data_IF_357166416916
#
_entry.id   IF_357166416916
#
_cell.length_a   1.000
_cell.length_b   1.000
_cell.length_c   1.000
_cell.angle_alpha   90.00
_cell.angle_beta   90.00
_cell.angle_gamma   90.00
#
_symmetry.space_group_name_H-M   'P 1'
#
loop_
_entity.id
_entity.type
_entity.pdbx_description
1 polymer ?
#
# COMPACT_ATOMS: atom_id res chain seq x y z
N UNK A 1 6.40 -11.65 1.55
CA UNK A 1 6.09 -10.18 1.53
C UNK A 1 6.24 -9.24 2.52
N UNK A 2 6.64 -9.73 3.63
CA UNK A 2 6.87 -8.51 4.48
C UNK A 2 8.18 -7.69 4.17
N UNK A 3 9.38 -8.20 3.85
CA UNK A 3 10.28 -7.63 3.23
C UNK A 3 10.24 -7.23 1.80
N UNK A 4 9.61 -7.37 0.66
CA UNK A 4 9.26 -6.94 -0.12
C UNK A 4 8.09 -5.18 0.01
N UNK A 5 7.21 -5.22 1.18
CA UNK A 5 6.55 -4.72 1.84
C UNK A 5 7.44 -3.30 2.18
N UNK A 6 8.48 -3.87 3.08
CA UNK A 6 9.03 -2.77 4.27
C UNK A 6 10.20 -2.15 2.38
N UNK A 7 10.72 -2.85 1.92
CA UNK A 7 11.97 -2.26 0.91
C UNK A 7 10.77 -1.10 -0.20
N UNK A 8 9.87 -1.56 -0.85
CA UNK A 8 9.02 -0.72 -1.10
C UNK A 8 8.11 0.73 -0.44
N UNK A 9 8.44 0.68 0.63
CA UNK A 9 8.23 1.71 1.44
C UNK A 9 9.39 2.59 1.65
N UNK A 10 10.03 1.82 1.77
CA UNK A 10 11.58 2.45 2.80
C UNK A 10 12.25 2.79 1.14
N UNK A 11 12.20 2.61 0.34
CA UNK A 11 12.88 3.46 -0.98
C UNK A 11 12.16 4.12 -1.88
N UNK A 12 11.22 4.45 -1.81
CA UNK A 12 10.38 5.46 -2.36
C UNK A 12 9.65 6.42 -1.31
N UNK A 13 10.31 6.52 0.13
CA UNK A 13 9.68 7.49 1.16
C UNK A 13 10.95 8.07 1.76
N UNK A 14 11.12 9.51 1.92
CA UNK A 14 12.32 10.10 2.22
C UNK A 14 12.11 10.69 3.44
N UNK A 15 13.18 11.29 4.54
CA UNK A 15 12.29 11.81 5.61
C UNK A 15 11.57 13.02 5.58
N UNK A 16 11.25 13.51 6.19
CA UNK A 16 10.01 14.35 6.13
C UNK A 16 8.75 13.98 4.95
N UNK A 17 8.67 13.03 4.72
CA UNK A 17 7.62 12.22 3.75
C UNK A 17 6.31 11.87 4.54
N UNK A 18 5.19 11.78 4.25
CA UNK A 18 3.94 11.23 4.83
C UNK A 18 3.15 10.29 4.03
N UNK A 19 3.07 9.08 4.94
CA UNK A 19 2.70 7.68 4.26
C UNK A 19 1.14 8.21 4.18
N UNK A 20 0.13 7.72 3.97
CA UNK A 20 -1.23 7.77 4.22
C UNK A 20 -2.06 6.14 3.92
N UNK A 21 -2.77 5.61 4.45
CA UNK A 21 -3.79 4.60 4.35
C UNK A 21 -4.88 5.01 4.64
N UNK A 22 -5.57 5.18 3.70
CA UNK A 22 -7.26 5.19 3.50
C UNK A 22 -7.94 4.20 3.50
N UNK A 23 -7.68 3.33 3.80
CA UNK A 23 -8.43 2.08 3.98
C UNK A 23 -8.27 1.60 5.52
N UNK A 24 -8.20 2.12 6.51
CA UNK A 24 -7.62 2.14 8.02
C UNK A 24 -6.22 1.06 8.17
N UNK A 25 -6.18 0.86 9.28
CA UNK A 25 -4.81 0.50 10.09
C UNK A 25 -4.43 -1.22 8.57
N UNK A 26 -2.88 -0.82 8.29
CA UNK A 26 -2.77 -1.88 7.71
C UNK A 26 -2.35 -3.10 8.13
N UNK A 27 -2.18 -4.47 7.84
CA UNK A 27 -1.79 -5.45 8.16
C UNK A 27 -0.57 -5.76 9.32
N UNK A 28 -0.54 -6.38 10.21
CA UNK A 28 -0.55 -5.94 11.63
C UNK A 28 1.32 -6.16 11.62
N UNK A 29 2.03 -7.00 10.63
CA UNK A 29 3.49 -7.03 10.76
C UNK A 29 4.14 -5.81 9.71
N UNK A 30 3.19 -4.85 8.90
CA UNK A 30 3.43 -4.14 8.60
C UNK A 30 3.65 -2.23 9.95
N UNK A 31 3.19 -3.00 11.10
CA UNK A 31 2.66 -1.77 12.12
C UNK A 31 4.00 -1.59 12.61
N UNK A 32 5.37 -2.27 12.82
CA UNK A 32 6.21 -2.08 13.11
C UNK A 32 7.39 -1.34 12.30
N UNK A 33 7.00 -2.16 11.51
CA UNK A 33 8.11 -1.42 9.73
C UNK A 33 7.54 0.10 9.60
N UNK A 34 5.91 0.31 9.77
CA UNK A 34 5.93 2.01 9.73
C UNK A 34 6.18 2.77 10.96
N UNK A 35 5.72 2.22 12.07
CA UNK A 35 6.53 2.50 13.42
C UNK A 35 5.25 3.03 13.99
N UNK A 36 4.16 2.38 13.69
CA UNK A 36 2.73 2.71 14.13
C UNK A 36 2.82 2.14 16.13
N UNK A 37 3.31 0.89 15.76
CA UNK A 37 3.68 -0.11 17.10
C UNK A 37 5.05 0.77 17.20
N UNK A 38 5.83 1.30 18.32
CA UNK A 38 7.17 1.52 18.30
C UNK A 38 8.11 0.42 18.32
N UNK A 39 9.22 0.63 16.79
CA UNK A 39 10.08 -0.55 16.82
C UNK A 39 11.30 0.01 16.10
N UNK A 40 12.38 -0.54 16.00
CA UNK A 40 13.64 0.30 16.06
C UNK A 40 13.84 0.26 14.18
N UNK A 41 14.72 0.87 13.78
CA UNK A 41 15.02 0.55 12.37
C UNK A 41 13.39 1.16 11.86
N UNK A 42 11.83 1.55 12.46
CA UNK A 42 10.70 1.64 11.45
C UNK A 42 11.70 3.30 10.77
N UNK A 43 10.26 2.82 9.53
CA UNK A 43 9.70 4.52 9.03
C UNK A 43 9.84 5.77 9.58
N UNK A 44 9.24 5.67 11.01
CA UNK A 44 9.16 6.74 11.80
C UNK A 44 10.53 6.89 12.19
N UNK A 45 11.21 6.22 12.77
CA UNK A 45 12.70 6.39 13.31
C UNK A 45 13.11 7.07 12.35
N UNK A 46 13.08 7.13 10.86
CA UNK A 46 13.74 7.57 10.01
C UNK A 46 13.10 8.82 9.26
N UNK A 47 12.05 9.43 10.21
CA UNK A 47 11.26 10.79 9.74
C UNK A 47 10.01 10.75 9.04
N UNK A 48 9.78 9.51 8.85
CA UNK A 48 8.57 9.25 7.80
C UNK A 48 7.37 9.63 8.36
N UNK A 49 6.39 10.08 8.66
CA UNK A 49 5.18 9.87 9.45
C UNK A 49 4.27 9.17 8.61
N UNK A 50 2.87 8.83 9.48
CA UNK A 50 2.03 8.01 9.39
C UNK A 50 1.20 8.40 9.59
N UNK A 51 -0.15 8.41 8.76
CA UNK A 51 -1.41 8.82 8.75
C UNK A 51 -2.38 7.89 8.29
N UNK A 52 -3.79 7.81 8.96
CA UNK A 52 -5.07 6.94 8.67
C UNK A 52 -6.17 7.37 8.44
N UNK A 53 -7.01 7.04 7.58
CA UNK A 53 -8.67 7.51 7.26
C UNK A 53 -9.11 5.58 7.47
N UNK A 54 -9.80 5.63 8.61
CA UNK A 54 -10.61 4.79 8.78
C UNK A 54 -12.13 4.59 7.89
N UNK A 55 -12.45 3.10 7.38
CA UNK A 55 -13.92 2.66 6.43
C UNK A 55 -15.02 3.65 7.36
N UNK A 56 -15.84 4.04 6.46
CA UNK A 56 -16.86 4.45 7.29
C UNK A 56 -17.83 2.89 7.45
N UNK A 57 -18.56 2.89 8.49
CA UNK A 57 -19.17 1.78 9.09
C UNK A 57 -18.28 0.68 8.56
N UNK A 58 -17.08 0.11 8.17
CA UNK A 58 -16.14 -0.70 8.28
C UNK A 58 -16.37 -0.98 6.92
N UNK A 59 -16.74 -0.50 5.73
CA UNK A 59 -17.01 -0.76 4.37
C UNK A 59 -16.74 0.44 3.44
N UNK A 60 -17.19 1.39 3.52
CA UNK A 60 -16.59 2.36 2.38
C UNK A 60 -15.48 3.44 2.62
N UNK A 61 -15.75 3.95 1.20
CA UNK A 61 -14.30 4.88 1.53
C UNK A 61 -14.82 6.27 2.67
N UNK A 62 -13.90 7.00 3.04
CA UNK A 62 -14.73 8.07 3.72
C UNK A 62 -13.52 9.15 2.67
N UNK A 63 -14.43 9.16 1.73
CA UNK A 63 -13.78 10.56 1.09
C UNK A 63 -13.29 11.52 1.29
N UNK A 64 -14.02 12.31 2.44
CA UNK A 64 -14.08 13.28 3.08
C UNK A 64 -12.82 13.79 3.88
N UNK A 65 -12.57 12.44 4.78
CA UNK A 65 -11.24 12.25 5.45
C UNK A 65 -10.85 12.12 4.85
N UNK A 66 -10.31 11.44 3.62
CA UNK A 66 -9.17 11.28 2.81
C UNK A 66 -8.57 12.68 1.97
N UNK A 67 -9.83 13.52 1.82
CA UNK A 67 -9.10 14.42 1.30
C UNK A 67 -8.34 15.35 2.73
N UNK A 68 -9.52 15.51 3.77
CA UNK A 68 -8.80 15.98 4.77
C UNK A 68 -7.38 15.62 4.89
N UNK A 69 -7.33 14.40 5.05
CA UNK A 69 -5.95 13.48 5.38
C UNK A 69 -4.73 14.20 4.37
N UNK A 70 -5.03 14.17 2.70
CA UNK A 70 -3.74 14.53 2.00
C UNK A 70 -3.14 15.90 2.07
N UNK A 71 -2.07 15.96 2.40
CA UNK A 71 -1.05 17.41 2.28
C UNK A 71 0.02 16.93 1.68
N UNK A 72 1.17 18.18 1.49
CA UNK A 72 2.03 18.74 0.90
C UNK A 72 3.18 17.73 1.71
N UNK A 73 3.00 16.57 2.58
CA UNK A 73 3.71 16.29 2.35
C UNK A 73 3.45 14.56 2.51
N UNK A 74 2.09 14.46 1.81
CA UNK A 74 1.56 13.25 1.75
C UNK A 74 2.52 12.78 0.23
N UNK A 75 3.41 11.79 0.19
CA UNK A 75 4.12 11.51 -0.84
C UNK A 75 4.31 9.36 -1.48
N UNK A 76 2.88 8.50 -0.65
CA UNK A 76 2.79 7.85 -1.16
C UNK A 76 1.18 7.32 -0.28
N UNK A 77 0.46 6.11 -0.99
CA UNK A 77 -0.48 5.93 -0.49
C UNK A 77 -0.56 4.56 -0.59
N UNK A 78 -0.75 3.63 0.66
CA UNK A 78 -1.21 2.23 0.59
C UNK A 78 -2.34 1.90 0.78
N UNK A 79 -3.01 0.82 -0.30
CA UNK A 79 -4.16 0.24 -0.22
C UNK A 79 -3.52 -1.03 -0.21
N UNK A 80 -4.39 -1.55 1.14
CA UNK A 80 -4.80 -3.24 1.15
C UNK A 80 -5.47 -3.58 0.60
N UNK A 81 -5.40 -4.53 -0.39
CA UNK A 81 -6.54 -5.19 -1.03
C UNK A 81 -7.22 -6.52 0.05
N UNK A 82 -6.62 -7.07 0.42
CA UNK A 82 -7.18 -8.34 1.52
C UNK A 82 -7.72 -7.25 2.54
N UNK A 83 -8.68 -8.22 3.01
CA UNK A 83 -9.24 -7.79 4.36
C UNK A 83 -8.16 -7.75 5.80
N UNK A 84 -7.50 -9.49 5.39
CA UNK A 84 -6.32 -9.62 6.39
C UNK A 84 -7.51 -10.41 7.42
N UNK A 85 -7.07 -9.76 8.72
CA UNK A 85 -7.62 -10.40 9.60
C UNK A 85 -8.90 -9.40 10.43
N UNK A 86 -8.83 -8.02 9.46
CA UNK A 86 -10.29 -7.44 10.28
C UNK A 86 -11.77 -8.26 9.31
N UNK A 87 -12.77 -7.40 9.59
CA UNK A 87 -14.15 -7.72 9.34
C UNK A 87 -14.39 -7.27 7.91
N UNK A 88 -13.94 -6.06 7.63
CA UNK A 88 -13.76 -5.29 6.19
C UNK A 88 -13.94 -6.24 5.05
N UNK A 89 -14.74 -5.90 3.92
CA UNK A 89 -14.87 -6.71 2.80
C UNK A 89 -13.54 -6.60 2.20
N UNK A 90 -12.89 -7.15 1.58
CA UNK A 90 -11.64 -7.40 0.52
C UNK A 90 -12.31 -6.33 -0.71
N UNK A 91 -10.89 -5.57 -1.39
CA UNK A 91 -11.45 -4.68 -2.15
C UNK A 91 -11.15 -5.31 -3.84
N UNK A 92 -12.39 -5.20 -4.25
CA UNK A 92 -12.25 -5.44 -5.91
C UNK A 92 -11.71 -4.60 -6.46
N UNK A 93 -11.02 -4.19 -7.72
CA UNK A 93 -10.32 -3.87 -8.61
C UNK A 93 -11.19 -2.68 -8.74
N UNK A 94 -12.09 -2.51 -9.33
CA UNK A 94 -12.92 -1.25 -9.69
C UNK A 94 -12.68 -0.02 -8.05
N UNK A 95 -13.54 -0.74 -7.28
CA UNK A 95 -13.13 -0.19 -5.55
C UNK A 95 -11.77 0.68 -5.33
N UNK A 96 -11.01 -0.16 -5.99
CA UNK A 96 -9.29 0.37 -6.29
C UNK A 96 -9.09 1.35 -6.99
N UNK A 97 -9.54 0.93 -8.28
CA UNK A 97 -9.57 2.46 -9.47
C UNK A 97 -10.10 3.39 -8.53
N UNK A 98 -11.45 3.32 -8.04
CA UNK A 98 -12.34 4.43 -7.99
C UNK A 98 -11.57 4.96 -6.79
N UNK A 99 -10.78 4.62 -5.69
CA UNK A 99 -10.12 5.57 -4.69
C UNK A 99 -9.31 5.81 -5.38
N UNK A 100 -7.96 5.10 -6.13
CA UNK A 100 -7.04 6.25 -6.95
C UNK A 100 -7.28 6.97 -7.69
N UNK A 101 -8.30 6.95 -8.32
CA UNK A 101 -9.29 8.17 -9.01
C UNK A 101 -8.80 9.41 -8.39
N UNK A 102 -9.80 9.13 -7.14
CA UNK A 102 -10.24 10.15 -5.98
C UNK A 102 -8.52 10.62 -5.53
N UNK A 103 -7.74 10.06 -5.03
CA UNK A 103 -6.69 10.39 -4.51
C UNK A 103 -5.98 10.78 -5.35
N UNK A 104 -5.87 10.27 -6.62
CA UNK A 104 -4.71 11.17 -7.90
C UNK A 104 -5.47 12.41 -8.43
N UNK A 105 -7.07 12.47 -7.80
CA UNK A 105 -7.72 14.02 -8.24
C UNK A 105 -7.02 15.00 -7.40
N UNK A 106 -6.81 14.49 -6.45
CA UNK A 106 -6.66 15.60 -4.64
C UNK A 106 -5.19 16.01 -4.75
N UNK A 107 -4.10 15.03 -5.16
CA UNK A 107 -2.77 15.48 -5.22
C UNK A 107 -2.09 14.37 -6.52
N UNK A 108 -1.98 14.76 -7.87
CA UNK A 108 -2.02 14.45 -8.75
C UNK A 108 -0.39 13.10 -8.42
N UNK A 109 0.21 13.85 -8.03
CA UNK A 109 1.52 13.35 -7.90
C UNK A 109 2.22 12.44 -6.62
N UNK A 110 1.34 11.75 -6.14
CA UNK A 110 1.06 10.73 -5.00
C UNK A 110 1.25 8.87 -5.81
N UNK A 111 2.61 8.78 -4.74
CA UNK A 111 2.60 7.55 -5.68
C UNK A 111 1.22 6.38 -4.79
N UNK A 112 0.50 5.68 -5.56
CA UNK A 112 -0.41 4.59 -5.18
C UNK A 112 -0.03 3.41 -4.97
N UNK A 113 0.22 2.97 -3.91
CA UNK A 113 0.99 1.44 -3.74
C UNK A 113 -0.03 0.37 -3.64
N UNK A 114 -0.27 -0.38 -3.80
CA UNK A 114 -1.52 -2.02 -3.86
C UNK A 114 -0.87 -3.17 -2.94
N UNK A 115 -0.97 -3.33 -1.50
CA UNK A 115 -0.59 -4.94 -1.67
C UNK A 115 -1.74 -5.49 -2.12
N UNK A 116 -1.16 -6.50 -2.81
CA UNK A 116 -2.25 -6.91 -3.65
C UNK A 116 -2.57 -9.09 -3.12
N UNK A 117 -1.60 -8.88 -2.23
CA UNK A 117 -1.51 -10.00 -1.36
C UNK A 117 -3.44 -11.19 -1.59
N UNK A 118 -3.17 -11.95 -2.14
CA UNK A 118 -4.38 -12.73 -1.95
C UNK A 118 -5.70 -12.25 -3.70
N UNK A 119 -4.81 -11.24 -4.13
CA UNK A 119 -5.66 -10.65 -5.23
C UNK A 119 -5.35 -11.11 -6.96
N UNK A 120 -4.27 -11.82 -6.89
CA UNK A 120 -3.40 -11.81 -8.10
C UNK A 120 -4.38 -12.96 -8.83
N UNK A 121 -4.76 -13.04 -9.92
CA UNK A 121 -5.55 -13.49 -10.51
C UNK A 121 -6.98 -13.92 -10.14
N UNK A 122 -7.58 -13.37 -9.33
CA UNK A 122 -9.09 -13.42 -8.77
C UNK A 122 -9.95 -12.81 -9.47
N UNK A 123 -9.45 -11.60 -10.17
CA UNK A 123 -10.56 -10.85 -11.02
C UNK A 123 -9.64 -10.59 -12.60
N UNK A 124 -10.15 -10.26 -13.99
CA UNK A 124 -9.57 -10.04 -14.90
C UNK A 124 -8.44 -8.78 -14.97
N UNK A 125 -8.52 -7.96 -14.27
CA UNK A 125 -7.89 -6.88 -13.87
C UNK A 125 -6.95 -6.70 -12.47
N UNK A 126 -5.77 -6.53 -13.18
CA UNK A 126 -5.02 -6.31 -11.92
C UNK A 126 -4.88 -4.32 -11.71
N UNK A 127 -4.47 -4.08 -9.99
CA UNK A 127 -4.93 -2.42 -9.92
C UNK A 127 -3.51 -1.80 -10.75
N UNK A 128 -2.29 -2.28 -11.28
CA UNK A 128 -1.81 -1.29 -12.04
C UNK A 128 -2.41 -0.92 -13.20
N UNK A 129 -3.71 -2.04 -13.85
CA UNK A 129 -4.22 -1.70 -15.06
C UNK A 129 -5.12 -0.96 -15.03
N UNK A 130 -5.50 -0.35 -13.59
CA UNK A 130 -6.41 0.56 -13.36
C UNK A 130 -5.95 2.35 -12.11
N UNK A 131 -4.46 2.29 -12.47
CA UNK A 131 -3.92 3.66 -12.09
C UNK A 131 -3.59 3.56 -10.79
N UNK A 132 -2.92 2.22 -10.58
CA UNK A 132 -1.67 1.95 -9.59
C UNK A 132 -0.51 2.28 -9.74
N UNK A 133 0.46 3.03 -9.14
CA UNK A 133 2.05 3.17 -9.40
C UNK A 133 2.68 2.03 -8.96
N UNK A 134 2.37 0.80 -8.45
CA UNK A 134 3.00 0.35 -7.87
C UNK A 134 2.26 -0.80 -6.90
N UNK A 135 2.56 -2.62 -7.46
CA UNK A 135 1.25 -3.56 -6.40
C UNK A 135 2.95 -4.32 -5.46
N UNK A 136 2.56 -4.73 -4.61
CA UNK A 136 3.91 -5.20 -3.74
C UNK A 136 2.48 -6.75 -3.51
N UNK A 137 3.49 -7.76 -3.64
CA UNK A 137 2.98 -8.87 -2.97
C UNK A 137 3.48 -10.19 -2.81
N UNK A 138 2.98 -11.44 -2.85
CA UNK A 138 3.81 -12.73 -2.02
C UNK A 138 3.87 -13.74 -3.00
N UNK A 139 5.00 -14.46 -3.35
CA UNK A 139 5.03 -15.59 -4.30
C UNK A 139 4.88 -17.01 -3.67
N UNK A 140 4.69 -16.88 -1.99
CA UNK A 140 4.24 -18.22 -1.44
C UNK A 140 2.57 -18.53 -1.27
N UNK A 141 1.88 -17.03 -1.81
CA UNK A 141 0.01 -17.08 -2.45
C UNK A 141 -0.69 -18.07 -3.70
N UNK A 142 -1.06 -16.55 -3.86
CA UNK A 142 -1.90 -16.39 -5.32
C UNK A 142 -0.34 -17.26 -6.60
N UNK A 143 0.60 -16.22 -6.34
CA UNK A 143 1.34 -16.38 -7.83
C UNK A 143 2.38 -17.72 -7.71
N UNK A 144 2.76 -17.80 -6.43
CA UNK A 144 3.65 -19.07 -6.19
C UNK A 144 2.71 -20.62 -6.16
N UNK A 145 1.30 -20.86 -6.22
CA UNK A 145 0.46 -21.69 -6.18
C UNK A 145 0.90 -22.67 -5.10
N UNK A 146 1.46 -22.92 -4.17
CA UNK A 146 2.11 -23.72 -3.22
C UNK A 146 3.30 -24.56 -3.81
N UNK A 147 3.86 -23.92 -5.14
CA UNK A 147 5.41 -23.99 -5.36
C UNK A 147 6.54 -23.59 -4.58
N UNK A 148 6.42 -22.18 -4.49
CA UNK A 148 7.09 -21.19 -4.02
C UNK A 148 7.68 -21.26 -2.24
N UNK A 149 8.56 -21.37 -1.78
CA UNK A 149 8.30 -21.65 -0.35
C UNK A 149 8.76 -20.35 0.09
N UNK A 150 9.53 -19.45 -0.66
CA UNK A 150 9.52 -17.83 -0.20
C UNK A 150 9.11 -17.01 -0.77
N UNK A 151 9.34 -15.64 -0.66
CA UNK A 151 9.42 -14.36 -1.51
C UNK A 151 8.14 -13.44 -1.81
N UNK A 152 8.62 -12.51 -2.28
CA UNK A 152 7.89 -11.53 -2.41
C UNK A 152 8.20 -10.73 -4.03
N UNK A 153 7.08 -10.18 -4.71
CA UNK A 153 7.47 -9.03 -6.03
C UNK A 153 6.93 -7.97 -5.25
N UNK A 154 7.94 -6.84 -6.23
CA UNK A 154 7.44 -5.27 -6.29
C UNK A 154 7.00 -5.07 -8.15
N UNK A 155 6.15 -4.84 -8.55
CA UNK A 155 6.02 -4.75 -10.21
C UNK A 155 5.34 -3.43 -10.18
N UNK A 156 5.04 -2.51 -11.15
CA UNK A 156 4.38 -1.09 -11.56
C UNK A 156 5.77 -0.11 -12.04
N UNK A 157 5.77 0.95 -12.05
CA UNK A 157 6.29 2.10 -12.37
C UNK A 157 7.80 2.22 -12.24
N UNK A 158 8.44 2.47 -13.68
CA UNK A 158 10.12 2.00 -13.46
C UNK A 158 10.97 3.09 -12.52
N UNK A 159 10.21 3.76 -11.96
CA UNK A 159 11.37 4.72 -11.23
C UNK A 159 10.60 4.18 -9.65
N UNK A 160 9.49 3.46 -9.39
CA UNK A 160 8.85 2.88 -8.13
C UNK A 160 9.76 1.59 -7.55
N UNK A 161 10.10 0.74 -9.04
CA UNK A 161 11.06 -0.52 -8.92
C UNK A 161 12.01 -0.66 -9.14
N UNK A 162 12.85 0.61 -9.65
CA UNK A 162 13.99 0.75 -9.48
C UNK A 162 14.67 1.66 -8.34
N UNK A 163 14.02 2.27 -7.39
CA UNK A 163 14.41 2.65 -6.25
C UNK A 163 14.23 1.46 -5.68
N UNK A 164 13.17 -0.02 -5.35
CA UNK A 164 13.21 -0.75 -4.69
C UNK A 164 14.62 -1.65 -5.01
N UNK A 165 15.04 -1.80 -6.50
CA UNK A 165 16.35 -2.42 -6.64
C UNK A 165 17.33 -1.66 -6.25
N UNK A 166 17.98 -0.91 -6.02
CA UNK A 166 18.81 -0.37 -5.14
C UNK A 166 19.22 -0.23 -3.65
N UNK A 167 18.01 -0.64 -3.42
CA UNK A 167 18.05 -1.12 -1.54
C UNK A 167 17.89 -2.62 -1.17
N UNK A 168 17.67 -3.29 -2.49
CA UNK A 168 17.70 -4.51 -2.20
C UNK A 168 18.64 -5.25 -1.55
#
# INVERSE_FOLDING_TARGET
>A
VHHALALALMSNLRPGDELLSPVGKPYDTLEEVIGIRPSKGSLAEYGITYRQVDLLNNRDFDFEGIRAAINEKTKLVTIQRSKGYETRPTLSVDRIRDLIAFVKSVKPDVICMVDNCYGEFVEEREPLEVGADMIVGSLIKNLGGGLAPIGGYIVGKKECVDNAAYHA
#
